data_IF_289586838837
#
_entry.id   IF_289586838837
#
_cell.length_a   1.000
_cell.length_b   1.000
_cell.length_c   1.000
_cell.angle_alpha   90.00
_cell.angle_beta   90.00
_cell.angle_gamma   90.00
#
_symmetry.space_group_name_H-M   'P 1'
#
loop_
_entity.id
_entity.type
_entity.pdbx_description
1 polymer ?
#
# COMPACT_ATOMS: atom_id res chain seq x y z
N UNK A 1 20.03 3.16 14.39
CA UNK A 1 18.22 3.09 13.74
C UNK A 1 18.48 2.21 12.45
N UNK A 2 18.14 0.79 12.96
CA UNK A 2 18.43 -0.63 13.11
C UNK A 2 17.47 -1.23 12.51
N UNK A 3 16.52 -0.55 11.50
CA UNK A 3 15.63 -1.89 10.66
C UNK A 3 15.41 -1.21 8.60
N UNK A 4 16.66 -1.43 7.95
CA UNK A 4 16.26 -0.86 6.50
C UNK A 4 15.73 -1.80 5.96
N UNK A 5 14.05 -1.77 5.71
CA UNK A 5 13.25 -2.94 4.94
C UNK A 5 13.71 -3.56 4.13
N UNK A 6 14.55 -2.57 3.49
CA UNK A 6 15.02 -2.62 2.09
C UNK A 6 16.46 -1.79 1.93
N UNK A 7 17.35 -2.79 1.16
CA UNK A 7 18.94 -2.30 1.21
C UNK A 7 18.96 -1.24 -0.29
N UNK A 8 19.61 -0.84 -0.45
CA UNK A 8 19.70 0.67 -1.66
C UNK A 8 19.69 -0.35 -3.12
N UNK A 9 20.21 -1.77 -2.96
CA UNK A 9 20.32 -2.31 -4.30
C UNK A 9 18.55 -2.95 -4.16
N UNK A 10 17.97 -3.20 -3.24
CA UNK A 10 16.78 -4.22 -3.71
C UNK A 10 15.92 -2.59 -4.03
N UNK A 11 16.00 -1.37 -3.61
CA UNK A 11 15.29 -0.18 -3.99
C UNK A 11 15.34 -0.05 -5.74
N UNK A 12 16.97 0.04 -5.65
CA UNK A 12 17.75 -0.18 -7.61
C UNK A 12 16.93 -1.12 -8.34
N UNK A 13 16.51 -2.30 -7.81
CA UNK A 13 15.77 -3.53 -8.62
C UNK A 13 14.97 -3.14 -8.45
N UNK A 14 13.84 -2.76 -7.61
CA UNK A 14 12.46 -2.68 -7.48
C UNK A 14 12.02 -1.04 -8.68
N UNK A 15 13.38 -0.35 -8.70
CA UNK A 15 12.87 0.91 -9.40
C UNK A 15 13.14 0.17 -10.96
N UNK A 16 14.16 -0.58 -11.23
CA UNK A 16 13.99 -1.56 -12.74
C UNK A 16 12.68 -2.45 -12.95
N UNK A 17 12.06 -3.00 -11.99
CA UNK A 17 11.54 -4.41 -11.85
C UNK A 17 10.40 -3.53 -12.23
N UNK A 18 9.74 -1.98 -11.26
CA UNK A 18 8.55 -1.37 -11.74
C UNK A 18 8.11 -0.75 -13.15
N UNK A 19 9.61 -0.51 -13.80
CA UNK A 19 9.81 0.46 -14.91
C UNK A 19 9.76 1.77 -14.77
N UNK A 20 9.83 1.97 -13.42
CA UNK A 20 9.85 3.42 -13.40
C UNK A 20 10.44 4.37 -13.92
N UNK A 21 9.81 5.22 -14.33
CA UNK A 21 10.78 6.57 -15.45
C UNK A 21 11.61 6.90 -14.59
N UNK A 22 13.13 7.95 -15.48
CA UNK A 22 14.57 8.02 -14.52
C UNK A 22 13.68 9.66 -14.16
N UNK A 23 12.70 10.38 -14.71
CA UNK A 23 12.13 11.56 -13.14
C UNK A 23 11.02 11.36 -13.36
N UNK A 24 9.99 11.58 -11.95
CA UNK A 24 9.15 11.83 -11.94
C UNK A 24 8.31 12.94 -11.57
N UNK A 25 7.81 13.60 -12.57
CA UNK A 25 6.77 14.86 -12.64
C UNK A 25 5.38 14.91 -12.06
N UNK A 26 5.78 16.15 -10.75
CA UNK A 26 4.20 16.21 -10.22
C UNK A 26 3.47 17.28 -10.43
N UNK A 27 2.48 17.91 -10.40
CA UNK A 27 1.87 18.67 -10.75
C UNK A 27 2.37 20.70 -10.20
N UNK A 28 2.98 20.35 -9.44
CA UNK A 28 3.87 21.87 -9.20
C UNK A 28 5.28 22.25 -9.47
N UNK A 29 5.90 21.45 -10.57
CA UNK A 29 7.37 21.83 -10.51
C UNK A 29 8.18 20.81 -9.67
N UNK A 30 7.41 19.65 -9.45
CA UNK A 30 8.54 18.93 -8.26
C UNK A 30 8.54 18.12 -8.77
N UNK A 31 10.01 18.03 -9.16
CA UNK A 31 10.69 16.87 -9.85
C UNK A 31 11.56 16.44 -9.02
N UNK A 32 11.24 14.84 -8.98
CA UNK A 32 12.38 13.79 -7.94
C UNK A 32 12.86 12.77 -9.30
N UNK A 33 14.00 12.43 -8.72
CA UNK A 33 14.42 10.98 -8.63
C UNK A 33 13.75 9.90 -9.00
N UNK A 34 13.30 8.86 -9.66
CA UNK A 34 12.84 7.45 -9.48
C UNK A 34 12.91 6.69 -8.02
N UNK A 35 14.42 7.06 -8.03
CA UNK A 35 14.76 6.35 -6.36
C UNK A 35 14.41 6.83 -5.26
N UNK A 36 14.17 8.14 -5.46
CA UNK A 36 13.57 8.94 -4.66
C UNK A 36 12.74 9.17 -3.81
N UNK A 37 11.54 8.94 -5.35
CA UNK A 37 9.98 8.73 -5.19
C UNK A 37 9.78 7.99 -5.08
N UNK A 38 10.53 6.85 -5.03
CA UNK A 38 10.32 5.02 -4.86
C UNK A 38 9.98 5.11 -3.26
N UNK A 39 11.38 5.93 -2.72
CA UNK A 39 11.83 6.41 -1.53
C UNK A 39 10.74 6.32 -0.77
N UNK A 40 10.06 7.79 -1.18
CA UNK A 40 9.15 8.48 -0.78
C UNK A 40 7.56 7.20 -0.43
N UNK A 41 7.55 6.83 -1.36
CA UNK A 41 6.50 5.98 -1.44
C UNK A 41 6.42 4.80 -0.63
N UNK A 42 7.56 4.30 -0.55
CA UNK A 42 8.09 2.87 0.58
C UNK A 42 7.94 3.19 1.97
N UNK A 43 8.44 4.96 2.06
CA UNK A 43 8.48 5.25 2.98
C UNK A 43 6.79 5.26 4.19
N UNK A 44 5.82 5.94 3.01
CA UNK A 44 4.64 5.90 2.80
C UNK A 44 4.01 4.58 3.08
N UNK A 45 4.28 3.80 2.24
CA UNK A 45 3.47 2.33 2.48
C UNK A 45 3.94 1.52 4.06
N UNK A 46 5.21 1.69 4.06
CA UNK A 46 5.79 0.84 5.07
C UNK A 46 5.96 1.00 6.34
N UNK A 47 5.18 2.10 6.94
CA UNK A 47 5.36 3.05 7.74
C UNK A 47 3.61 3.78 7.77
N UNK A 48 2.64 3.33 8.10
CA UNK A 48 1.42 3.60 8.33
C UNK A 48 1.69 4.90 9.51
N UNK A 49 2.45 5.37 9.80
CA UNK A 49 2.37 6.76 10.68
C UNK A 49 2.03 7.96 10.07
N UNK A 50 1.47 8.76 10.96
CA UNK A 50 1.28 9.90 10.73
C UNK A 50 2.07 10.31 9.04
N UNK A 51 1.65 11.41 7.86
CA UNK A 51 2.39 11.76 7.30
C UNK A 51 3.52 12.92 7.91
N UNK A 52 3.47 13.62 8.76
CA UNK A 52 4.04 14.47 9.36
C UNK A 52 5.22 13.23 9.93
N UNK A 53 5.51 12.39 10.39
CA UNK A 53 6.50 12.06 11.12
C UNK A 53 7.37 11.41 10.06
N UNK A 54 7.20 11.45 8.80
CA UNK A 54 7.90 11.07 7.55
C UNK A 54 9.07 12.78 7.52
N UNK A 55 7.62 13.90 7.75
CA UNK A 55 8.72 15.52 7.43
C UNK A 55 9.88 15.12 8.23
N UNK A 56 9.60 14.75 9.83
CA UNK A 56 10.48 14.67 10.79
C UNK A 56 11.54 13.56 11.01
N UNK A 57 11.96 12.85 9.88
CA UNK A 57 12.54 12.13 9.78
C UNK A 57 13.63 12.20 8.55
N UNK A 58 12.96 12.41 7.68
CA UNK A 58 13.49 13.08 6.26
C UNK A 58 13.97 14.71 5.98
N UNK A 59 12.81 15.18 6.31
CA UNK A 59 12.86 16.46 6.41
C UNK A 59 12.19 17.59 4.79
N UNK A 60 11.19 16.15 3.98
CA UNK A 60 10.27 16.41 3.59
C UNK A 60 9.01 17.38 3.52
N UNK A 61 9.14 17.92 3.13
CA UNK A 61 7.81 18.55 3.08
C UNK A 61 6.57 17.73 2.72
N UNK A 62 5.46 17.74 4.21
CA UNK A 62 4.44 16.97 3.58
C UNK A 62 3.64 16.58 2.22
N UNK A 63 3.55 18.26 1.62
CA UNK A 63 2.58 18.05 0.45
C UNK A 63 3.69 17.28 -0.58
N UNK A 64 5.11 17.29 -0.34
CA UNK A 64 6.10 16.98 -1.90
C UNK A 64 5.61 15.50 -1.66
N UNK A 65 5.53 15.26 0.09
CA UNK A 65 5.48 13.62 -0.17
C UNK A 65 4.32 12.91 -0.78
N UNK A 66 3.78 13.77 -0.12
CA UNK A 66 2.14 13.09 -0.64
C UNK A 66 1.61 13.30 -2.35
N UNK A 67 2.17 14.05 -2.70
CA UNK A 67 2.42 14.53 -4.17
C UNK A 67 2.89 13.41 -5.11
N UNK A 68 4.49 13.40 -4.63
CA UNK A 68 5.00 12.49 -5.06
C UNK A 68 4.78 10.81 -5.19
N UNK A 69 4.34 10.77 -4.19
CA UNK A 69 3.70 8.97 -3.87
C UNK A 69 2.82 8.85 -4.50
N UNK A 70 1.65 9.85 -4.50
CA UNK A 70 0.63 9.41 -5.53
C UNK A 70 0.51 9.39 -6.86
N UNK A 71 1.68 10.36 -7.47
CA UNK A 71 2.17 10.38 -8.55
C UNK A 71 2.57 8.89 -9.07
N UNK A 72 3.81 8.23 -8.20
CA UNK A 72 4.41 7.53 -8.41
C UNK A 72 3.05 5.70 -8.18
N UNK A 73 2.32 5.94 -7.63
CA UNK A 73 1.16 4.66 -7.19
C UNK A 73 0.52 4.85 -8.35
N UNK A 74 0.00 6.06 -8.84
CA UNK A 74 -0.85 6.39 -10.38
C UNK A 74 -0.10 5.75 -11.50
N UNK A 75 1.00 5.98 -11.61
CA UNK A 75 1.66 4.89 -13.05
C UNK A 75 1.75 3.35 -12.24
N UNK A 76 2.28 3.40 -11.07
CA UNK A 76 2.30 1.75 -10.67
C UNK A 76 1.23 1.18 -10.96
N UNK A 77 0.57 1.86 -10.82
CA UNK A 77 -1.62 1.06 -11.03
C UNK A 77 -1.63 1.31 -12.49
N UNK A 78 -1.44 2.29 -13.13
CA UNK A 78 -1.93 2.93 -14.70
C UNK A 78 -1.15 1.53 -15.31
N UNK A 79 -0.20 1.04 -15.39
CA UNK A 79 1.20 0.20 -15.89
C UNK A 79 0.64 -1.66 -14.97
N UNK A 80 0.07 -1.64 -13.26
CA UNK A 80 0.58 -2.98 -12.86
C UNK A 80 -0.68 -3.75 -12.63
N UNK A 81 -2.22 -2.43 -12.57
CA UNK A 81 -3.07 -2.86 -12.38
C UNK A 81 -3.85 -4.40 -12.34
N UNK A 82 -3.28 -5.14 -13.69
CA UNK A 82 -3.82 -5.84 -14.62
C UNK A 82 -3.45 -7.02 -13.56
N UNK A 83 -2.07 -7.13 -12.85
CA UNK A 83 -1.52 -7.93 -11.77
C UNK A 83 -1.77 -7.91 -10.25
N UNK A 84 -2.38 -6.55 -9.97
CA UNK A 84 -2.85 -6.12 -8.61
C UNK A 84 -4.25 -6.43 -8.36
N UNK A 85 -4.85 -6.69 -9.76
CA UNK A 85 -6.26 -6.62 -9.24
C UNK A 85 -6.41 -8.61 -8.86
N UNK A 86 -6.82 -8.55 -7.62
CA UNK A 86 -6.77 -9.66 -7.17
C UNK A 86 -7.95 -10.25 -7.31
N UNK A 87 -7.33 -11.90 -7.59
CA UNK A 87 -7.80 -12.95 -8.00
C UNK A 87 -9.30 -12.74 -8.87
N UNK A 88 -8.81 -12.42 -9.86
CA UNK A 88 -9.93 -11.95 -11.61
C UNK A 88 -10.32 -13.83 -11.46
N UNK A 89 -10.20 -14.45 -11.43
CA UNK A 89 -10.32 -16.29 -11.52
C UNK A 89 -11.43 -16.52 -10.04
N UNK A 90 -11.27 -16.32 -8.88
CA UNK A 90 -12.09 -16.23 -7.53
C UNK A 90 -12.58 -15.28 -7.06
N UNK A 91 -12.44 -14.15 -7.73
CA UNK A 91 -13.71 -13.17 -7.78
C UNK A 91 -14.64 -12.35 -8.60
N UNK A 92 -14.90 -13.94 -9.43
CA UNK A 92 -16.09 -13.24 -10.54
C UNK A 92 -16.99 -12.71 -10.26
N UNK A 93 -17.93 -12.13 -10.70
CA UNK A 93 -18.81 -11.75 -10.48
C UNK A 93 -20.21 -12.63 -10.17
N UNK A 94 -20.00 -13.64 -10.69
CA UNK A 94 -20.85 -14.79 -10.30
C UNK A 94 -20.70 -15.43 -8.84
N UNK A 95 -19.21 -15.31 -8.56
CA UNK A 95 -18.91 -16.19 -7.37
C UNK A 95 -18.69 -15.00 -6.17
N UNK A 96 -19.00 -13.98 -6.35
CA UNK A 96 -19.16 -12.70 -5.49
C UNK A 96 -20.88 -12.51 -4.77
N UNK A 97 -21.48 -12.88 -5.96
CA UNK A 97 -23.37 -13.12 -5.56
C UNK A 97 -23.03 -14.22 -4.78
N UNK A 98 -22.53 -15.67 -5.34
CA UNK A 98 -22.89 -16.79 -4.19
C UNK A 98 -22.69 -16.97 -3.40
N UNK A 99 -20.96 -15.90 -2.82
CA UNK A 99 -20.60 -15.79 -1.61
C UNK A 99 -21.44 -15.30 -0.63
N UNK A 100 -22.37 -13.93 -1.04
CA UNK A 100 -23.14 -13.09 -0.46
C UNK A 100 -24.25 -14.02 -0.06
N UNK A 101 -24.78 -14.63 -1.20
CA UNK A 101 -26.10 -15.48 -0.67
C UNK A 101 -25.32 -16.34 0.47
N UNK A 102 -24.53 -17.08 0.25
CA UNK A 102 -23.76 -18.43 1.30
C UNK A 102 -23.96 -17.80 2.60
N UNK A 103 -23.46 -15.90 2.89
CA UNK A 103 -23.19 -15.47 3.88
C UNK A 103 -24.36 -14.79 4.57
N UNK A 104 -25.85 -14.64 3.62
CA UNK A 104 -26.78 -14.36 3.41
C UNK A 104 -27.90 -15.29 4.69
N UNK A 105 -27.50 -16.69 4.23
CA UNK A 105 -28.23 -17.81 4.52
C UNK A 105 -27.41 -18.11 6.16
N UNK A 106 -26.26 -17.94 6.08
CA UNK A 106 -25.57 -18.07 7.38
C UNK A 106 -26.15 -17.25 8.99
N UNK A 107 -27.25 -16.08 8.39
CA UNK A 107 -27.39 -15.29 8.94
C UNK A 107 -26.86 -14.22 9.10
N UNK A 108 -26.26 -13.46 8.22
CA UNK A 108 -25.91 -11.85 7.84
C UNK A 108 -27.01 -11.29 7.87
N UNK A 109 -26.60 -10.07 8.18
CA UNK A 109 -28.18 -9.00 8.25
C UNK A 109 -28.17 -8.20 7.56
N UNK A 110 -27.18 -8.41 6.14
CA UNK A 110 -26.74 -7.71 5.01
C UNK A 110 -26.65 -8.34 4.02
N UNK A 111 -27.56 -8.82 2.51
CA UNK A 111 -27.20 -9.74 1.66
C UNK A 111 -26.32 -9.13 0.53
N UNK A 112 -25.30 -7.99 0.69
CA UNK A 112 -24.70 -7.19 -0.08
C UNK A 112 -23.12 -8.00 -0.01
N UNK A 113 -23.15 -8.49 1.27
CA UNK A 113 -21.39 -8.91 1.95
C UNK A 113 -21.11 -10.10 1.17
N UNK A 114 -20.18 -9.95 0.66
CA UNK A 114 -19.95 -11.10 -0.63
C UNK A 114 -18.52 -12.17 0.52
N UNK A 115 -18.23 -11.08 1.74
CA UNK A 115 -16.68 -11.45 2.32
C UNK A 115 -16.12 -10.57 4.05
N UNK A 116 -15.36 -11.14 4.74
CA UNK A 116 -15.12 -10.58 5.37
C UNK A 116 -13.68 -10.50 5.28
N UNK A 117 -13.11 -9.40 5.43
CA UNK A 117 -11.36 -9.08 5.79
C UNK A 117 -11.06 -9.98 7.05
N UNK A 118 -9.97 -10.78 6.71
CA UNK A 118 -9.59 -11.80 7.44
C UNK A 118 -8.83 -10.78 8.70
N UNK A 119 -9.16 -10.93 9.53
CA UNK A 119 -8.48 -9.56 10.67
C UNK A 119 -7.62 -10.97 11.54
N UNK A 120 -7.10 -11.64 11.01
CA UNK A 120 -6.33 -12.96 11.59
C UNK A 120 -4.93 -12.00 11.35
N UNK A 121 -4.74 -11.51 12.96
CA UNK A 121 -3.30 -10.86 13.43
C UNK A 121 -2.21 -11.97 12.62
N UNK A 122 -1.63 -11.93 11.68
CA UNK A 122 -0.81 -12.34 10.97
C UNK A 122 0.23 -11.41 11.29
N UNK A 123 1.72 -12.15 11.71
CA UNK A 123 2.86 -11.65 12.26
C UNK A 123 3.39 -10.46 10.85
N UNK A 124 3.39 -10.70 9.77
CA UNK A 124 3.29 -10.08 8.82
C UNK A 124 2.90 -8.54 8.92
N UNK A 125 2.28 -7.97 9.31
CA UNK A 125 1.64 -6.43 10.14
C UNK A 125 2.69 -6.10 10.71
N UNK A 126 3.76 -5.93 10.25
CA UNK A 126 4.54 -4.70 10.86
C UNK A 126 4.50 -4.05 12.28
N UNK A 127 4.52 -4.96 12.97
CA UNK A 127 4.23 -4.17 14.49
C UNK A 127 5.45 -5.00 15.68
N UNK A 128 6.34 -3.90 15.54
CA UNK A 128 7.82 -3.98 16.02
C UNK A 128 8.30 -4.02 17.49
N UNK A 129 6.83 -3.18 17.89
CA UNK A 129 6.52 -3.23 19.18
C UNK A 129 5.22 -2.51 19.97
N UNK A 130 4.88 -2.94 21.02
CA UNK A 130 3.71 -2.49 21.64
C UNK A 130 2.15 -2.73 21.36
N UNK A 131 2.03 -3.82 20.99
CA UNK A 131 0.74 -4.67 20.18
C UNK A 131 -0.22 -4.48 21.64
N UNK A 132 -0.25 -4.78 22.68
CA UNK A 132 -0.53 -5.16 23.95
C UNK A 132 -1.88 -3.95 24.59
N UNK A 133 -1.04 -2.91 24.02
CA UNK A 133 -1.99 -1.56 24.51
C UNK A 133 -3.54 -1.06 23.26
N UNK A 134 -3.28 -1.86 23.04
CA UNK A 134 -4.49 -1.58 21.38
C UNK A 134 -5.17 -2.25 21.29
N UNK A 135 -5.16 -3.89 21.76
CA UNK A 135 -5.86 -5.30 21.34
C UNK A 135 -6.37 -5.69 22.43
N UNK A 136 -6.41 -5.09 23.58
CA UNK A 136 -7.36 -6.27 24.72
C UNK A 136 -8.00 -4.91 25.50
N UNK A 137 -9.17 -5.35 24.68
CA UNK A 137 -10.61 -5.08 26.22
C UNK A 137 -11.63 -6.23 25.93
#
# INVERSE_FOLDING_TARGET
LTNKRFTCSKVEALVVALQLPDTIHADNHIVEDSRTALCMLLGQLGYLDRLSDLTLKFGWPVERVSCISSMVQEIIHSRWKHLLIWDAIWLTPEKLVQYAHTIKIKGAPIGIVWGFIDGTIRAIACQTRWQRTYYNR
#
